data_IF_165509610843
#
_entry.id   IF_165509610843
#
_cell.length_a   1.000
_cell.length_b   1.000
_cell.length_c   1.000
_cell.angle_alpha   90.00
_cell.angle_beta   90.00
_cell.angle_gamma   90.00
#
_symmetry.space_group_name_H-M   'P 1'
#
loop_
_entity.id
_entity.type
_entity.pdbx_description
1 polymer ?
#
# COMPACT_ATOMS: atom_id res chain seq x y z
N UNK A 1 15.55 -16.03 6.63
CA UNK A 1 16.89 -15.86 6.98
C UNK A 1 16.66 -14.40 6.03
N UNK A 2 16.31 -13.43 6.40
CA UNK A 2 16.23 -12.09 6.28
C UNK A 2 17.04 -11.34 7.67
N UNK A 3 18.46 -11.22 7.39
CA UNK A 3 18.79 -10.08 8.59
C UNK A 3 20.88 -10.35 7.99
N UNK A 4 20.51 -9.64 6.83
CA UNK A 4 22.40 -9.17 5.74
C UNK A 4 22.42 -7.91 6.34
N UNK A 5 22.64 -6.73 8.11
CA UNK A 5 23.25 -6.42 7.67
C UNK A 5 24.53 -6.04 6.66
N UNK A 6 24.08 -4.54 5.71
CA UNK A 6 25.21 -4.13 4.95
C UNK A 6 26.11 -3.03 5.06
N UNK A 7 27.03 -2.63 5.17
CA UNK A 7 28.07 -2.04 5.37
C UNK A 7 28.20 -0.88 4.32
N UNK A 8 28.18 0.25 4.73
CA UNK A 8 27.95 1.41 3.38
C UNK A 8 29.38 2.04 3.79
N UNK A 9 30.39 2.92 3.36
CA UNK A 9 30.69 3.99 3.25
C UNK A 9 30.13 4.98 2.79
N UNK A 10 30.14 6.22 3.22
CA UNK A 10 29.36 7.29 2.83
C UNK A 10 30.80 8.65 3.08
N UNK A 11 31.07 9.34 1.70
CA UNK A 11 31.95 10.57 2.15
C UNK A 11 31.47 11.17 2.40
N UNK A 12 31.33 12.35 3.04
CA UNK A 12 30.38 13.87 3.61
C UNK A 12 31.67 15.11 3.30
N UNK A 13 31.02 16.42 3.04
CA UNK A 13 31.90 17.06 2.85
C UNK A 13 32.56 17.13 4.65
N UNK A 14 33.09 18.33 4.81
CA UNK A 14 33.70 18.49 6.18
C UNK A 14 32.67 19.25 6.98
N UNK A 15 31.76 20.23 6.11
CA UNK A 15 30.39 20.72 6.67
C UNK A 15 29.37 19.70 6.83
N UNK A 16 29.44 18.91 6.11
CA UNK A 16 27.73 17.78 6.75
C UNK A 16 28.65 16.65 7.31
N UNK A 17 29.54 16.35 8.03
CA UNK A 17 30.40 15.87 8.56
C UNK A 17 30.42 16.05 10.52
N UNK A 18 30.41 17.88 10.36
CA UNK A 18 30.79 18.44 11.42
C UNK A 18 28.90 18.81 11.89
N UNK A 19 27.90 18.35 11.03
CA UNK A 19 26.69 18.77 11.57
C UNK A 19 26.11 17.23 11.90
N UNK A 20 26.52 16.66 11.04
CA UNK A 20 26.19 14.73 11.32
C UNK A 20 26.52 14.87 13.27
N UNK A 21 28.43 15.20 13.51
CA UNK A 21 28.34 15.31 14.46
C UNK A 21 27.85 15.80 15.47
N UNK A 22 27.03 17.02 15.80
CA UNK A 22 26.52 18.02 16.30
C UNK A 22 24.92 17.25 16.91
N UNK A 23 24.51 16.05 15.88
CA UNK A 23 22.90 15.41 16.48
C UNK A 23 23.19 14.31 17.46
N UNK A 24 22.46 15.17 18.63
CA UNK A 24 22.14 14.67 20.15
C UNK A 24 21.06 14.15 20.49
N UNK A 25 20.26 13.10 19.28
CA UNK A 25 18.72 12.70 19.48
C UNK A 25 18.84 11.55 19.13
N UNK A 26 18.05 11.14 20.29
CA UNK A 26 17.48 9.38 20.62
C UNK A 26 18.91 8.75 21.43
N UNK A 27 19.86 8.91 21.21
CA UNK A 27 20.74 8.21 22.39
C UNK A 27 21.96 7.83 21.17
N UNK A 28 22.28 8.51 20.19
CA UNK A 28 22.71 8.40 18.85
C UNK A 28 24.06 8.66 19.20
N UNK A 29 25.05 7.94 19.03
CA UNK A 29 26.62 7.90 19.95
C UNK A 29 27.87 8.19 18.87
N UNK A 30 27.15 7.14 18.50
CA UNK A 30 28.32 6.38 16.99
C UNK A 30 27.83 7.82 16.22
N UNK A 31 29.00 7.13 14.90
CA UNK A 31 28.72 7.79 13.43
C UNK A 31 28.00 6.68 12.49
N UNK A 32 27.89 5.61 13.23
CA UNK A 32 26.84 4.92 12.03
C UNK A 32 25.33 4.98 12.75
N UNK A 33 25.06 5.34 14.57
CA UNK A 33 24.05 5.52 14.44
C UNK A 33 23.59 6.58 14.17
N UNK A 34 23.99 7.65 14.32
CA UNK A 34 23.89 8.82 14.03
C UNK A 34 23.61 9.56 12.02
N UNK A 35 24.24 8.37 11.43
CA UNK A 35 23.98 8.10 10.18
C UNK A 35 22.51 7.55 10.28
N UNK A 36 22.27 6.18 11.29
CA UNK A 36 20.99 5.80 10.95
C UNK A 36 19.94 6.34 11.32
N UNK A 37 20.03 7.54 12.07
CA UNK A 37 18.87 8.23 12.78
C UNK A 37 19.14 9.88 11.91
N UNK A 38 19.58 10.02 11.28
CA UNK A 38 19.58 11.06 9.86
C UNK A 38 18.55 10.06 9.12
N UNK A 39 18.94 9.49 8.15
CA UNK A 39 17.94 8.63 7.74
C UNK A 39 16.59 8.48 8.04
N UNK A 40 16.56 7.84 9.45
CA UNK A 40 15.31 8.00 9.77
C UNK A 40 14.46 9.54 9.81
N UNK A 41 15.09 10.49 10.11
CA UNK A 41 14.18 11.64 10.35
C UNK A 41 14.36 12.36 8.63
N UNK A 42 15.27 11.52 7.92
CA UNK A 42 14.91 11.87 6.50
C UNK A 42 13.38 10.83 6.11
N UNK A 43 13.38 9.58 6.34
CA UNK A 43 12.35 9.13 6.00
C UNK A 43 11.10 9.87 6.91
N UNK A 44 11.16 10.12 7.96
CA UNK A 44 9.99 10.81 8.47
C UNK A 44 9.55 12.26 7.81
N UNK A 45 10.74 13.19 7.25
CA UNK A 45 10.91 14.51 7.24
C UNK A 45 9.96 14.43 5.25
N UNK A 46 10.69 13.39 4.35
CA UNK A 46 9.85 13.36 3.39
C UNK A 46 8.78 12.23 3.42
N UNK A 47 7.76 12.74 4.14
CA UNK A 47 6.59 12.50 4.88
C UNK A 47 5.53 12.23 3.45
N UNK A 48 5.48 10.74 3.48
CA UNK A 48 4.32 10.24 2.64
C UNK A 48 4.15 10.79 1.23
N UNK A 49 5.02 11.63 0.35
CA UNK A 49 4.82 12.81 -0.35
C UNK A 49 5.09 11.69 -1.37
N UNK A 50 5.28 10.18 -1.78
CA UNK A 50 5.18 9.34 -2.96
C UNK A 50 4.19 8.45 -2.76
N UNK A 51 3.56 9.06 -3.30
CA UNK A 51 1.96 7.03 -4.33
C UNK A 51 2.92 5.85 -3.46
N UNK A 52 4.13 5.53 -4.41
CA UNK A 52 4.58 4.31 -3.77
C UNK A 52 5.08 3.95 -2.54
N UNK A 53 5.75 4.87 -1.73
CA UNK A 53 6.21 4.48 -0.67
C UNK A 53 4.75 4.70 0.03
N UNK A 54 3.74 5.51 0.35
CA UNK A 54 2.37 5.31 0.95
C UNK A 54 1.74 3.66 0.60
N UNK A 55 1.81 3.62 -0.33
CA UNK A 55 1.45 1.79 -0.93
C UNK A 55 2.32 0.54 -0.61
N UNK A 56 3.72 0.88 -0.61
CA UNK A 56 4.70 0.33 0.43
C UNK A 56 4.07 -0.09 1.99
N UNK A 57 4.10 0.77 2.50
CA UNK A 57 4.07 1.53 3.63
C UNK A 57 1.98 0.77 4.55
N UNK A 58 1.09 1.00 3.47
CA UNK A 58 0.05 0.78 3.55
C UNK A 58 -0.39 -1.32 3.39
N UNK A 59 0.60 -1.33 2.29
CA UNK A 59 0.29 -2.74 1.88
C UNK A 59 1.14 -3.88 3.14
N UNK A 60 2.17 -3.06 3.57
CA UNK A 60 2.93 -3.84 4.82
C UNK A 60 2.10 -4.89 5.42
N UNK A 61 0.83 -4.19 6.00
CA UNK A 61 0.13 -5.27 6.63
C UNK A 61 -0.54 -6.21 5.79
N UNK A 62 -1.07 -5.86 4.69
CA UNK A 62 -1.36 -6.98 3.69
C UNK A 62 -0.30 -7.86 2.97
N UNK A 63 0.69 -7.11 3.00
CA UNK A 63 1.68 -8.52 2.47
C UNK A 63 1.93 -9.72 2.54
N UNK A 64 2.09 -9.58 4.32
CA UNK A 64 2.33 -11.02 4.89
C UNK A 64 0.99 -12.14 4.43
N UNK A 65 -0.37 -11.53 4.16
CA UNK A 65 -1.44 -12.05 4.06
C UNK A 65 -1.59 -12.42 2.68
N UNK A 66 -1.09 -11.52 1.80
CA UNK A 66 -1.19 -11.62 0.42
C UNK A 66 -0.35 -13.16 -0.14
N UNK A 67 0.88 -13.08 0.91
CA UNK A 67 2.00 -14.54 0.47
C UNK A 67 1.65 -15.54 1.03
N UNK A 68 1.12 -15.50 1.87
CA UNK A 68 0.36 -16.84 2.32
C UNK A 68 -0.90 -16.85 1.38
N UNK A 69 -1.83 -16.40 0.89
CA UNK A 69 -3.00 -16.32 0.38
C UNK A 69 -2.59 -16.75 -1.13
N UNK A 70 -1.41 -16.45 -1.81
CA UNK A 70 -0.77 -16.99 -3.18
C UNK A 70 -0.78 -18.40 -2.38
N UNK A 71 -0.22 -18.89 -1.83
CA UNK A 71 0.06 -20.53 -1.78
C UNK A 71 -1.03 -21.80 -1.77
N UNK A 72 -2.14 -20.63 -1.75
CA UNK A 72 -3.35 -21.23 -1.07
C UNK A 72 -3.97 -21.90 -2.85
N UNK A 73 -4.51 -23.29 -2.72
CA UNK A 73 -4.74 -24.30 -3.64
C UNK A 73 -6.03 -23.31 -4.25
N UNK A 74 -7.03 -22.66 -3.69
CA UNK A 74 -7.87 -21.93 -4.25
C UNK A 74 -8.17 -20.81 -3.67
N UNK A 75 -7.74 -19.88 -5.29
CA UNK A 75 -8.02 -18.08 -5.14
C UNK A 75 -9.45 -17.92 -5.36
N UNK A 76 -9.71 -16.15 -4.47
CA UNK A 76 -10.98 -16.05 -4.91
C UNK A 76 -10.41 -15.12 -5.17
N UNK A 77 -10.75 -14.19 -6.48
CA UNK A 77 -10.69 -13.19 -7.10
C UNK A 77 -11.60 -12.10 -6.39
N UNK A 78 -12.25 -12.35 -5.65
CA UNK A 78 -13.24 -11.36 -4.52
C UNK A 78 -12.14 -11.35 -3.29
N UNK A 79 -11.64 -12.14 -2.89
CA UNK A 79 -10.53 -11.89 -1.46
C UNK A 79 -9.13 -10.99 -2.17
N UNK A 80 -8.91 -11.25 -3.42
CA UNK A 80 -7.86 -10.45 -3.81
C UNK A 80 -7.93 -8.95 -4.20
N UNK A 81 -9.57 -8.90 -5.08
CA UNK A 81 -9.58 -7.51 -5.28
C UNK A 81 -9.84 -6.90 -4.04
N UNK A 82 -10.75 -7.10 -3.16
CA UNK A 82 -10.67 -6.30 -1.93
C UNK A 82 -9.23 -6.26 -1.09
N UNK A 83 -8.32 -7.17 -1.09
CA UNK A 83 -6.73 -6.53 -0.94
C UNK A 83 -5.98 -5.76 -1.53
N UNK A 84 -6.29 -5.75 -2.76
CA UNK A 84 -6.13 -4.46 -3.68
C UNK A 84 -6.23 -3.30 -3.13
N UNK A 85 -7.67 -3.22 -3.30
CA UNK A 85 -8.61 -1.80 -2.91
C UNK A 85 -8.13 -1.48 -1.29
N UNK A 86 -8.14 -1.99 -0.51
CA UNK A 86 -7.82 -1.38 0.67
C UNK A 86 -6.27 -1.15 0.59
N UNK A 87 -5.04 -1.60 0.30
CA UNK A 87 -4.18 -1.38 -0.07
C UNK A 87 -3.79 0.02 -0.45
N UNK A 88 -4.41 0.22 -1.92
CA UNK A 88 -4.36 1.57 -2.75
C UNK A 88 -5.34 2.42 -2.13
N UNK A 89 -6.25 2.50 -1.06
CA UNK A 89 -7.14 3.45 -1.16
C UNK A 89 -6.57 4.10 0.35
N UNK A 90 -5.76 2.76 0.94
CA UNK A 90 -5.35 3.51 2.29
C UNK A 90 -3.80 4.57 2.04
N UNK A 91 -3.35 4.14 0.97
CA UNK A 91 -2.05 4.60 -0.03
C UNK A 91 -2.47 5.56 -0.25
N UNK A 92 -3.77 6.02 -0.84
CA UNK A 92 -4.10 7.52 -1.35
C UNK A 92 -4.57 8.47 -0.24
N UNK A 93 -5.05 7.70 0.39
CA UNK A 93 -5.59 8.51 1.69
C UNK A 93 -4.20 9.06 2.61
N UNK A 94 -3.18 8.50 2.93
CA UNK A 94 -2.00 8.70 3.03
C UNK A 94 -1.09 9.94 2.85
N UNK A 95 -1.60 9.61 1.41
CA UNK A 95 -0.73 10.66 0.23
C UNK A 95 -1.57 12.15 -0.16
N UNK A 96 -3.27 11.42 0.31
CA UNK A 96 -3.70 12.85 -0.31
C UNK A 96 -3.84 14.32 1.35
N UNK A 97 -3.67 13.35 2.08
CA UNK A 97 -3.97 13.98 3.24
C UNK A 97 -3.59 15.56 4.22
N UNK A 98 -2.89 16.07 2.96
CA UNK A 98 -1.54 17.30 2.81
C UNK A 98 -1.99 17.89 1.68
N UNK A 99 -3.24 17.77 1.34
CA UNK A 99 -3.11 18.54 -0.47
C UNK A 99 -4.98 19.62 0.12
N UNK A 100 -5.23 20.71 -0.32
CA UNK A 100 -6.41 21.60 0.06
C UNK A 100 -7.06 21.82 -1.49
N UNK A 101 -8.09 21.65 -1.82
CA UNK A 101 -8.75 21.00 -1.37
C UNK A 101 -8.99 19.59 -1.04
N UNK A 102 -8.78 19.12 -0.08
CA UNK A 102 -8.64 17.98 0.46
C UNK A 102 -9.82 16.56 -0.23
N UNK A 103 -10.79 16.58 -0.10
CA UNK A 103 -12.49 16.17 -0.52
C UNK A 103 -12.00 15.56 -2.21
N UNK A 104 -12.07 16.80 -2.75
CA UNK A 104 -12.34 16.87 -4.40
C UNK A 104 -10.63 15.79 -5.21
N UNK A 105 -9.72 16.04 -4.49
CA UNK A 105 -8.27 15.41 -5.26
C UNK A 105 -8.37 14.27 -4.60
N UNK A 106 -8.90 13.80 -3.18
CA UNK A 106 -9.05 12.36 -2.88
C UNK A 106 -9.87 11.55 -4.08
N UNK A 107 -11.31 12.58 -4.22
CA UNK A 107 -12.16 11.35 -4.95
C UNK A 107 -11.50 11.38 -6.28
N UNK A 108 -10.93 12.44 -7.11
CA UNK A 108 -10.39 11.92 -8.11
C UNK A 108 -9.03 10.47 -8.07
N UNK A 109 -8.59 10.64 -6.99
CA UNK A 109 -7.37 9.79 -7.01
C UNK A 109 -7.93 8.57 -6.55
N UNK A 110 -8.76 8.41 -5.67
CA UNK A 110 -9.58 7.14 -5.28
C UNK A 110 -10.38 6.40 -6.48
N UNK A 111 -11.25 7.19 -7.44
CA UNK A 111 -11.43 7.00 -8.80
C UNK A 111 -11.35 5.87 -9.53
N UNK A 112 -9.78 5.61 -9.73
CA UNK A 112 -9.25 4.39 -10.47
C UNK A 112 -8.94 2.90 -9.80
N UNK A 113 -8.99 3.28 -8.37
CA UNK A 113 -9.20 1.73 -7.92
C UNK A 113 -10.38 1.27 -7.72
N UNK A 114 -11.25 2.42 -7.39
CA UNK A 114 -12.35 2.18 -7.09
C UNK A 114 -13.03 0.93 -9.01
N UNK A 115 -13.14 2.14 -10.02
CA UNK A 115 -12.71 1.42 -10.73
C UNK A 115 -12.78 0.14 -11.03
N UNK A 116 -11.52 -0.03 -10.99
CA UNK A 116 -10.31 -1.54 -11.01
C UNK A 116 -11.24 -2.42 -10.30
N UNK A 117 -11.64 -2.09 -8.97
CA UNK A 117 -12.92 -3.27 -8.10
C UNK A 117 -13.74 -3.70 -8.74
N UNK A 118 -14.58 -2.62 -8.97
CA UNK A 118 -16.03 -2.58 -9.93
C UNK A 118 -15.49 -3.62 -11.50
N UNK A 119 -14.55 -3.55 -11.50
CA UNK A 119 -14.44 -4.80 -13.33
C UNK A 119 -13.99 -6.11 -12.74
N UNK A 120 -13.61 -5.99 -11.28
CA UNK A 120 -13.39 -7.26 -10.63
C UNK A 120 -14.38 -7.76 -10.49
N UNK A 121 -15.39 -7.39 -9.71
CA UNK A 121 -16.89 -7.30 -9.25
C UNK A 121 -17.66 -7.69 -10.90
N UNK A 122 -17.71 -7.13 -11.59
CA UNK A 122 -18.15 -7.47 -12.90
C UNK A 122 -17.54 -8.83 -13.81
N UNK A 123 -16.17 -9.12 -13.11
CA UNK A 123 -16.19 -10.41 -13.91
C UNK A 123 -16.33 -11.63 -13.17
N UNK A 124 -17.05 -11.25 -12.18
CA UNK A 124 -17.19 -12.37 -11.07
C UNK A 124 -18.86 -12.80 -11.28
N UNK A 125 -19.07 -11.38 -11.72
CA UNK A 125 -21.09 -12.06 -11.90
C UNK A 125 -21.03 -12.43 -13.09
N UNK A 126 -20.31 -12.23 -14.27
CA UNK A 126 -20.66 -12.79 -15.76
C UNK A 126 -19.78 -13.85 -15.80
N UNK A 127 -18.99 -14.36 -15.09
CA UNK A 127 -17.83 -15.40 -15.75
C UNK A 127 -18.81 -17.04 -15.54
N UNK A 128 -18.87 -17.99 -16.44
CA UNK A 128 -19.93 -18.67 -15.80
C UNK A 128 -19.20 -20.22 -14.96
N UNK A 129 -18.05 -19.87 -14.89
CA UNK A 129 -17.06 -20.70 -13.63
C UNK A 129 -16.33 -19.34 -13.02
N UNK A 130 -17.19 -18.57 -12.53
CA UNK A 130 -16.05 -17.37 -11.68
C UNK A 130 -15.20 -18.06 -10.56
N UNK A 131 -13.79 -17.13 -10.86
CA UNK A 131 -12.30 -17.27 -9.60
C UNK A 131 -13.09 -17.39 -8.18
N UNK A 132 -14.50 -18.05 -7.50
CA UNK A 132 -14.84 -17.83 -6.45
C UNK A 132 -14.88 -19.16 -5.42
N UNK A 133 -13.96 -19.12 -4.00
CA UNK A 133 -14.57 -19.93 -3.54
C UNK A 133 -15.77 -20.35 -3.24
N UNK A 134 -16.53 -19.46 -2.90
CA UNK A 134 -17.78 -19.63 -2.53
C UNK A 134 -19.16 -19.23 -4.03
N UNK A 135 -19.50 -20.45 -4.69
CA UNK A 135 -19.76 -19.95 -6.20
C UNK A 135 -21.16 -19.42 -5.93
N UNK A 136 -22.37 -19.76 -4.69
CA UNK A 136 -23.45 -19.17 -4.17
C UNK A 136 -23.32 -18.12 -4.04
N UNK A 137 -22.22 -17.41 -3.72
CA UNK A 137 -21.82 -15.97 -3.65
C UNK A 137 -22.06 -14.74 -4.82
N UNK A 138 -21.41 -15.66 -6.03
CA UNK A 138 -21.24 -14.91 -7.38
C UNK A 138 -22.40 -15.09 -7.97
N UNK A 139 -23.11 -15.87 -7.73
CA UNK A 139 -24.96 -16.10 -7.88
C UNK A 139 -25.74 -15.08 -7.56
N UNK A 140 -25.49 -14.76 -6.43
CA UNK A 140 -26.15 -14.07 -5.60
C UNK A 140 -26.28 -12.56 -6.29
N UNK A 141 -24.49 -12.28 -6.79
CA UNK A 141 -24.73 -11.19 -7.34
C UNK A 141 -24.82 -11.18 -8.66
N UNK A 142 -24.67 -11.88 -9.38
CA UNK A 142 -25.30 -12.15 -10.44
C UNK A 142 -27.06 -11.98 -10.93
N UNK A 143 -27.62 -12.29 -10.18
CA UNK A 143 -29.39 -12.54 -9.90
C UNK A 143 -29.88 -11.10 -9.40
N UNK A 144 -28.78 -10.84 -8.52
CA UNK A 144 -28.94 -8.98 -8.33
C UNK A 144 -28.93 -8.26 -9.62
N UNK A 145 -28.24 -8.16 -10.33
CA UNK A 145 -27.44 -7.57 -11.18
C UNK A 145 -28.71 -7.64 -12.70
N UNK A 146 -29.09 -8.98 -12.54
CA UNK A 146 -29.98 -9.73 -13.64
C UNK A 146 -31.49 -8.97 -13.41
N UNK A 147 -31.58 -8.78 -12.08
CA UNK A 147 -33.03 -8.41 -11.18
C UNK A 147 -33.23 -6.89 -11.37
N UNK A 148 -32.25 -5.93 -11.65
CA UNK A 148 -32.39 -4.56 -12.00
C UNK A 148 -32.14 -4.15 -13.80
N UNK A 149 -31.89 -5.16 -14.40
CA UNK A 149 -32.05 -5.12 -15.75
C UNK A 149 -33.51 -5.08 -16.36
N UNK A 150 -34.59 -5.93 -15.48
CA UNK A 150 -36.01 -5.82 -16.15
C UNK A 150 -36.61 -4.50 -16.23
N UNK A 151 -36.63 -3.23 -14.99
CA UNK A 151 -37.21 -2.22 -15.68
C UNK A 151 -36.62 -1.48 -16.60
#
# INVERSE_FOLDING_TARGET
>A
MLNKSQSISARLSAEDYAYLMSIDRNGAITQSEKVREVIAMARESTGGHSLARSYLSSAEAMLSLKARYLEENQRSLLIEAVMELLSESAAIFQNGSNTEPMAPSLEKDLLPTVEAFLEKMLLLSQQSSPRSIHKESAMKIRERLESENIE
#
